data_IF_423688218845
#
_entry.id   IF_423688218845
#
_cell.length_a   1.000
_cell.length_b   1.000
_cell.length_c   1.000
_cell.angle_alpha   90.00
_cell.angle_beta   90.00
_cell.angle_gamma   90.00
#
_symmetry.space_group_name_H-M   'P 1'
#
loop_
_entity.id
_entity.type
_entity.pdbx_description
1 polymer ?
#
# COMPACT_ATOMS: atom_id res chain seq x y z
N UNK A 1 5.81 -63.72 2.03
CA UNK A 1 4.40 -63.79 1.79
C UNK A 1 3.94 -62.78 2.91
N UNK A 2 4.94 -61.52 3.27
CA UNK A 2 4.93 -60.19 2.51
C UNK A 2 3.42 -59.34 3.02
N UNK A 3 3.83 -57.98 3.37
CA UNK A 3 2.70 -57.15 3.36
C UNK A 3 1.93 -57.03 4.81
N UNK A 4 2.72 -56.40 5.97
CA UNK A 4 2.02 -55.75 6.33
C UNK A 4 2.49 -54.74 7.62
N UNK A 5 3.48 -54.26 7.59
CA UNK A 5 4.28 -53.11 8.03
C UNK A 5 3.58 -51.83 7.49
N UNK A 6 3.67 -51.16 8.29
CA UNK A 6 3.69 -49.56 7.62
C UNK A 6 1.75 -48.90 7.58
N UNK A 7 1.55 -48.74 8.16
CA UNK A 7 -0.07 -48.07 9.12
C UNK A 7 -0.17 -47.04 10.19
N UNK A 8 1.43 -46.40 10.75
CA UNK A 8 1.72 -46.71 12.02
C UNK A 8 2.58 -44.60 11.65
N UNK A 9 2.13 -43.90 10.66
CA UNK A 9 3.17 -43.06 10.18
C UNK A 9 2.19 -42.52 9.28
N UNK A 10 1.02 -41.36 9.36
CA UNK A 10 0.56 -40.41 9.07
C UNK A 10 -0.56 -39.79 9.45
N UNK A 11 -0.29 -39.23 11.16
CA UNK A 11 -1.31 -38.73 11.50
C UNK A 11 -0.10 -37.12 12.12
N UNK A 12 0.56 -36.93 11.55
CA UNK A 12 1.47 -35.40 11.71
C UNK A 12 1.08 -35.04 10.63
N UNK A 13 -0.82 -34.79 11.00
CA UNK A 13 -1.56 -33.33 10.15
C UNK A 13 -0.77 -32.01 10.22
N UNK A 14 0.22 -31.79 9.54
CA UNK A 14 0.79 -30.54 10.07
C UNK A 14 -0.41 -29.48 10.11
N UNK A 15 -0.47 -28.81 11.03
CA UNK A 15 -1.69 -27.87 11.17
C UNK A 15 -1.00 -26.63 10.04
N UNK A 16 -1.67 -26.95 8.98
CA UNK A 16 -1.94 -25.76 7.57
C UNK A 16 -2.53 -24.38 8.89
N UNK A 17 -2.05 -23.95 9.74
CA UNK A 17 -2.90 -22.55 9.95
C UNK A 17 -2.96 -22.24 8.85
N UNK A 18 -4.67 -22.18 8.28
CA UNK A 18 -5.10 -21.19 7.50
C UNK A 18 -4.66 -19.65 8.43
N UNK A 19 -3.47 -18.86 7.47
CA UNK A 19 -3.12 -18.10 7.93
C UNK A 19 -4.13 -16.85 7.51
N UNK A 20 -4.97 -16.52 8.11
CA UNK A 20 -6.28 -15.75 8.04
C UNK A 20 -5.76 -14.36 7.36
N UNK A 21 -5.59 -14.29 6.31
CA UNK A 21 -5.22 -13.26 5.09
C UNK A 21 -5.78 -12.30 5.42
N UNK A 22 -5.74 -11.36 6.45
CA UNK A 22 -6.74 -10.26 7.53
C UNK A 22 -7.04 -9.70 5.78
N UNK A 23 -8.44 -9.58 5.35
CA UNK A 23 -8.97 -8.93 4.72
C UNK A 23 -9.09 -7.44 4.30
N UNK A 24 -8.74 -7.43 5.56
CA UNK A 24 -8.85 -5.88 6.42
C UNK A 24 -8.15 -4.87 6.75
N UNK A 25 -7.09 -4.97 5.78
CA UNK A 25 -5.94 -3.84 5.92
C UNK A 25 -4.62 -4.77 6.06
N UNK A 26 -3.15 -3.84 6.03
CA UNK A 26 -2.19 -4.39 6.59
C UNK A 26 -1.96 -3.83 8.14
N UNK A 27 -1.54 -4.98 8.84
CA UNK A 27 -1.30 -4.43 10.75
C UNK A 27 -0.11 -3.03 10.35
N UNK A 28 0.15 -2.02 11.66
CA UNK A 28 0.57 -1.51 12.07
C UNK A 28 1.84 -1.97 11.74
N UNK A 29 2.71 -2.85 12.12
CA UNK A 29 4.07 -3.81 12.01
C UNK A 29 4.80 -3.73 10.47
N UNK A 30 3.88 -3.43 9.38
CA UNK A 30 3.87 -3.51 8.25
C UNK A 30 4.34 -1.94 7.86
N UNK A 31 3.74 -0.89 8.45
CA UNK A 31 4.20 0.05 7.95
C UNK A 31 5.90 0.75 7.53
N UNK A 32 7.15 0.85 8.56
CA UNK A 32 8.13 1.15 7.75
C UNK A 32 8.77 0.09 6.99
N UNK A 33 8.61 -0.82 7.24
CA UNK A 33 9.48 -2.35 6.24
C UNK A 33 8.46 -2.14 4.99
N UNK A 34 7.17 -1.56 4.92
CA UNK A 34 5.97 -1.94 3.93
C UNK A 34 5.94 -3.43 2.93
N UNK A 35 6.11 -4.62 3.79
CA UNK A 35 6.13 -5.72 3.82
C UNK A 35 5.33 -6.31 4.25
N UNK A 36 4.09 -7.03 3.24
CA UNK A 36 3.17 -7.93 2.94
C UNK A 36 3.25 -9.26 4.40
N UNK A 37 2.75 -9.10 5.53
CA UNK A 37 2.83 -10.68 6.17
C UNK A 37 1.99 -11.80 5.50
N UNK A 38 2.86 -12.41 4.03
CA UNK A 38 2.31 -13.53 3.38
C UNK A 38 3.30 -14.66 3.47
N UNK A 39 3.96 -14.77 4.52
CA UNK A 39 4.03 -15.79 4.96
C UNK A 39 5.54 -15.66 4.37
N UNK A 40 5.75 -16.87 3.56
CA UNK A 40 7.06 -17.15 3.33
C UNK A 40 7.49 -16.56 2.20
N UNK A 41 6.29 -15.71 1.36
CA UNK A 41 6.64 -15.52 -0.17
C UNK A 41 7.57 -13.60 -0.23
N UNK A 42 8.01 -13.79 -0.90
CA UNK A 42 8.97 -12.52 -1.49
C UNK A 42 8.68 -11.46 -2.26
N UNK A 43 8.58 -10.35 -2.28
CA UNK A 43 8.12 -9.33 -3.26
C UNK A 43 8.96 -9.74 -4.78
N UNK A 44 7.61 -9.23 -5.38
CA UNK A 44 8.53 -9.62 -7.00
C UNK A 44 9.72 -8.91 -7.45
N UNK A 45 11.10 -9.08 -7.84
CA UNK A 45 11.45 -8.36 -8.62
C UNK A 45 11.43 -7.65 -9.71
N UNK A 46 10.36 -7.98 -10.81
CA UNK A 46 9.65 -7.36 -12.30
C UNK A 46 9.45 -6.10 -11.60
N UNK A 47 9.19 -5.17 -13.10
CA UNK A 47 8.43 -3.98 -12.89
C UNK A 47 6.97 -4.12 -12.49
N UNK A 48 6.47 -3.71 -11.62
CA UNK A 48 5.49 -3.29 -10.97
C UNK A 48 4.48 -2.59 -12.29
N UNK A 49 3.17 -3.55 -12.15
CA UNK A 49 2.52 -3.56 -13.08
C UNK A 49 1.43 -2.46 -12.01
N UNK A 50 1.28 -0.87 -11.46
CA UNK A 50 1.19 -0.11 -10.85
C UNK A 50 2.15 0.68 -11.19
N UNK A 51 0.96 2.18 -10.60
CA UNK A 51 1.54 3.38 -10.59
C UNK A 51 1.13 4.18 -9.37
N UNK A 52 1.82 5.30 -8.87
CA UNK A 52 1.44 6.24 -8.00
C UNK A 52 1.44 7.36 -9.03
N UNK A 53 0.31 8.00 -8.93
CA UNK A 53 0.53 9.58 -9.40
C UNK A 53 -0.45 10.51 -8.38
N UNK A 54 0.49 11.81 -8.95
CA UNK A 54 -0.04 12.85 -8.13
C UNK A 54 -0.61 13.85 -9.06
N UNK A 55 -1.59 14.76 -8.42
CA UNK A 55 -1.95 15.64 -9.50
C UNK A 55 -1.32 16.62 -9.94
N UNK A 56 0.40 17.10 -9.03
CA UNK A 56 1.03 18.22 -9.11
C UNK A 56 2.29 17.23 -8.68
N UNK A 57 3.33 17.72 -9.55
CA UNK A 57 4.73 17.26 -9.37
C UNK A 57 5.60 18.81 -8.59
N UNK A 58 5.16 20.16 -7.99
CA UNK A 58 5.56 21.06 -7.30
C UNK A 58 4.37 22.05 -6.95
N UNK A 59 4.35 22.21 -5.52
CA UNK A 59 3.11 22.64 -5.00
C UNK A 59 3.60 23.89 -3.69
N UNK A 60 2.64 24.91 -3.56
CA UNK A 60 2.98 25.36 -2.13
C UNK A 60 2.52 24.25 -1.17
N UNK A 61 3.39 24.05 -0.23
CA UNK A 61 2.89 23.47 1.18
C UNK A 61 1.41 23.48 1.73
N UNK A 62 0.79 24.23 1.41
CA UNK A 62 -0.82 24.67 2.26
C UNK A 62 -2.04 23.89 1.22
N UNK A 63 -1.67 23.09 -0.07
CA UNK A 63 -3.04 22.89 -0.70
C UNK A 63 -3.21 21.17 -0.36
N UNK A 64 -4.04 20.59 -0.83
CA UNK A 64 -4.55 19.39 -0.46
C UNK A 64 -4.10 18.92 -1.83
N UNK A 65 -3.36 17.68 -1.77
CA UNK A 65 -2.57 17.17 -3.18
C UNK A 65 -3.30 15.58 -3.17
N UNK A 66 -3.94 15.41 -4.55
CA UNK A 66 -4.44 14.65 -5.32
C UNK A 66 -3.73 13.35 -5.25
N UNK A 67 -3.93 12.05 -5.33
CA UNK A 67 -3.03 10.83 -5.03
C UNK A 67 -3.77 10.02 -6.04
N UNK A 68 -3.63 9.26 -6.93
CA UNK A 68 -4.17 8.21 -7.81
C UNK A 68 -2.87 7.12 -7.34
N UNK A 69 -3.71 5.77 -6.83
CA UNK A 69 -3.11 4.16 -7.34
C UNK A 69 -3.59 3.71 -8.64
N UNK A 70 -2.69 3.69 -9.90
CA UNK A 70 -3.56 3.00 -10.89
C UNK A 70 -3.11 1.47 -11.14
N UNK A 71 -3.42 0.78 -10.88
CA UNK A 71 -3.09 -0.60 -12.05
C UNK A 71 -2.59 -0.69 -13.43
N UNK A 72 -1.86 -0.82 -13.71
CA UNK A 72 -1.67 -1.15 -15.55
C UNK A 72 -2.06 -1.85 -16.11
N UNK A 73 -2.82 -1.66 -17.36
CA UNK A 73 -3.17 -2.43 -18.39
C UNK A 73 -1.93 -3.11 -19.01
N UNK A 74 -1.37 -4.67 -18.36
CA UNK A 74 -0.40 -5.25 -19.36
C UNK A 74 -0.38 -5.35 -20.83
N UNK A 75 -1.56 -5.94 -21.18
CA UNK A 75 -2.24 -6.67 -22.00
C UNK A 75 -4.08 -6.05 -22.36
N UNK A 76 -4.53 -6.14 -23.36
CA UNK A 76 -5.86 -6.06 -23.98
C UNK A 76 -6.79 -6.22 -23.23
N UNK A 77 -6.83 -7.61 -22.42
CA UNK A 77 -7.58 -8.01 -21.24
C UNK A 77 -7.24 -8.31 -20.11
N UNK A 78 -5.99 -7.91 -19.72
CA UNK A 78 -5.64 -8.72 -18.38
C UNK A 78 -5.19 -7.26 -17.51
N UNK A 79 -5.76 -6.35 -16.92
CA UNK A 79 -5.67 -5.54 -15.75
C UNK A 79 -5.18 -6.57 -14.71
N UNK A 80 -4.08 -6.09 -14.11
CA UNK A 80 -3.16 -6.61 -12.58
C UNK A 80 -3.73 -5.39 -11.64
N UNK A 81 -5.58 -6.31 -11.55
CA UNK A 81 -5.99 -5.85 -10.18
C UNK A 81 -4.95 -5.55 -8.97
N UNK A 82 -5.29 -4.47 -8.14
CA UNK A 82 -5.25 -3.86 -6.38
C UNK A 82 -5.98 -4.68 -5.69
N UNK A 83 -5.31 -5.86 -5.34
CA UNK A 83 -6.52 -6.07 -3.65
C UNK A 83 -6.21 -6.07 -3.03
N UNK A 84 -4.30 -5.17 -2.25
CA UNK A 84 -4.06 -4.51 -0.95
C UNK A 84 -2.96 -3.83 -1.40
N UNK A 85 -2.84 -2.85 -0.73
CA UNK A 85 -1.64 -2.01 -0.63
C UNK A 85 -1.80 -1.03 0.92
N UNK A 86 -0.32 -0.82 0.79
CA UNK A 86 -0.37 0.24 1.90
C UNK A 86 0.88 1.37 1.01
N UNK A 87 0.74 2.66 1.30
CA UNK A 87 1.02 3.97 1.03
C UNK A 87 1.53 4.92 2.13
N UNK A 88 2.83 5.93 1.64
CA UNK A 88 3.54 6.67 3.01
C UNK A 88 3.72 7.35 1.75
N UNK A 89 3.83 8.26 2.27
CA UNK A 89 4.63 9.52 2.11
C UNK A 89 6.17 10.15 2.42
N UNK A 90 7.13 9.78 2.37
CA UNK A 90 8.67 9.76 2.34
C UNK A 90 9.33 11.55 2.38
N UNK A 91 10.02 11.96 3.19
CA UNK A 91 11.10 12.88 2.52
C UNK A 91 12.09 11.97 1.32
N UNK A 92 12.60 12.73 0.59
CA UNK A 92 13.01 11.62 -0.68
C UNK A 92 14.67 11.20 -0.21
N UNK A 93 15.01 10.30 -0.55
CA UNK A 93 16.02 9.23 -0.17
C UNK A 93 16.02 9.02 1.19
N UNK A 94 14.58 8.84 2.34
CA UNK A 94 14.46 8.60 3.68
C UNK A 94 13.38 7.81 4.02
N UNK A 95 13.54 7.25 4.90
CA UNK A 95 12.09 6.31 5.62
C UNK A 95 11.43 7.25 6.51
N UNK A 96 11.89 8.74 6.71
CA UNK A 96 10.81 9.63 7.57
C UNK A 96 10.07 10.39 7.01
N UNK A 97 8.54 9.60 7.30
CA UNK A 97 7.51 9.97 7.41
C UNK A 97 6.90 11.44 7.22
N UNK A 98 6.18 12.39 6.32
CA UNK A 98 5.65 13.25 6.31
C UNK A 98 4.14 13.73 5.87
N UNK A 99 3.41 14.57 5.99
CA UNK A 99 2.70 15.02 6.03
C UNK A 99 1.36 14.07 6.11
N UNK A 100 0.03 13.73 6.07
CA UNK A 100 -1.32 13.12 6.66
C UNK A 100 -1.60 13.00 5.05
N UNK A 101 -2.04 11.63 5.35
CA UNK A 101 -3.53 11.59 4.57
C UNK A 101 -4.96 12.11 4.87
N UNK A 102 -5.49 12.65 4.18
CA UNK A 102 -7.33 13.02 4.75
C UNK A 102 -8.22 12.43 3.73
N UNK A 103 -9.12 12.26 4.37
CA UNK A 103 -10.55 11.57 3.33
C UNK A 103 -11.36 13.16 3.33
N UNK A 104 -11.06 14.03 3.19
CA UNK A 104 -12.24 15.25 2.90
C UNK A 104 -12.59 15.67 1.35
N UNK A 105 -12.78 14.96 0.63
CA UNK A 105 -13.64 14.84 -0.50
C UNK A 105 -14.80 14.99 0.33
N UNK A 106 -15.37 16.26 0.08
CA UNK A 106 -16.93 16.78 1.24
C UNK A 106 -17.94 16.28 0.28
N UNK A 107 -17.66 15.85 -1.34
CA UNK A 107 -18.78 15.51 -2.38
C UNK A 107 -19.24 13.95 -1.83
N UNK A 108 -18.39 12.95 -1.22
CA UNK A 108 -18.50 11.67 -0.51
C UNK A 108 -18.34 11.49 0.40
N UNK A 109 -19.53 11.58 0.97
CA UNK A 109 -19.60 11.38 2.29
C UNK A 109 -18.51 10.58 3.48
N UNK A 110 -17.65 10.26 3.17
CA UNK A 110 -17.09 9.47 4.30
C UNK A 110 -15.81 8.91 3.80
N UNK A 111 -14.59 8.22 4.35
CA UNK A 111 -13.30 7.48 4.07
C UNK A 111 -13.90 6.49 2.65
N UNK A 112 -13.80 6.23 1.55
CA UNK A 112 -13.68 5.59 0.40
C UNK A 112 -13.75 3.89 1.09
N UNK A 113 -14.96 3.75 0.83
CA UNK A 113 -15.08 2.22 1.66
C UNK A 113 -14.00 1.28 1.08
N UNK A 114 -13.07 1.06 0.27
CA UNK A 114 -11.77 0.39 0.41
C UNK A 114 -10.80 0.91 0.72
N UNK A 115 -10.69 2.45 1.61
CA UNK A 115 -9.58 2.44 1.98
C UNK A 115 -9.59 2.92 3.92
N UNK A 116 -8.39 2.75 4.09
CA UNK A 116 -8.36 2.87 5.92
C UNK A 116 -7.29 3.43 5.85
N UNK A 117 -6.94 4.23 7.20
CA UNK A 117 -5.76 4.73 8.15
C UNK A 117 -5.02 3.60 8.69
N UNK A 118 -4.08 3.39 8.53
CA UNK A 118 -3.04 2.26 9.08
C UNK A 118 -2.21 2.92 10.23
N UNK A 119 -2.39 2.47 11.37
CA UNK A 119 -1.15 3.04 12.60
C UNK A 119 -0.05 2.61 12.19
N UNK A 120 0.64 3.75 12.55
CA UNK A 120 2.26 4.36 12.22
C UNK A 120 2.81 4.46 13.49
N UNK A 121 3.81 4.71 13.88
CA UNK A 121 4.58 4.75 15.26
C UNK A 121 4.17 6.37 15.37
N UNK A 122 4.74 6.83 13.84
CA UNK A 122 4.37 8.18 13.49
C UNK A 122 3.01 9.35 13.10
N UNK A 123 1.75 8.05 13.77
CA UNK A 123 0.29 8.88 13.76
C UNK A 123 -0.28 8.07 12.78
N UNK A 124 -1.79 8.14 13.16
CA UNK A 124 -2.56 6.93 12.29
C UNK A 124 -2.97 7.59 10.91
N UNK A 125 -2.75 9.08 10.82
CA UNK A 125 -2.75 9.49 9.35
C UNK A 125 -1.30 9.58 8.44
N UNK A 126 -0.42 9.30 9.26
CA UNK A 126 0.77 8.64 8.21
C UNK A 126 1.04 7.64 7.30
N UNK A 127 -0.10 6.62 7.28
CA UNK A 127 -0.07 5.54 5.90
C UNK A 127 -1.68 5.50 5.87
N UNK A 128 -1.59 4.90 4.52
CA UNK A 128 -3.17 4.05 4.52
C UNK A 128 -3.04 2.72 4.15
N UNK A 129 -3.77 2.07 3.77
CA UNK A 129 -4.21 0.46 3.85
C UNK A 129 -5.66 0.38 2.68
N UNK A 130 -5.52 -0.59 2.43
CA UNK A 130 -6.72 -1.01 1.64
C UNK A 130 -7.68 -1.61 2.77
N UNK A 131 -9.21 -1.70 2.63
CA UNK A 131 -10.10 -2.52 3.71
C UNK A 131 -10.79 -3.33 3.28
N UNK A 132 -10.84 -3.88 2.34
CA UNK A 132 -10.82 -5.41 1.83
C UNK A 132 -10.53 -5.59 0.27
N UNK A 133 -10.55 -7.00 0.24
CA UNK A 133 -9.51 -7.57 -0.89
C UNK A 133 -10.35 -7.37 -2.49
N UNK A 134 -11.28 -6.88 -2.46
CA UNK A 134 -12.40 -6.26 -3.43
C UNK A 134 -10.91 -6.17 -5.13
N UNK A 135 -11.16 -6.90 -6.09
CA UNK A 135 -10.34 -6.09 -7.12
C UNK A 135 -10.29 -4.35 -7.22
N UNK A 136 -9.25 -4.02 -7.39
CA UNK A 136 -9.72 -2.44 -7.73
C UNK A 136 -8.98 -2.34 -9.08
N UNK A 137 -9.09 -1.27 -9.71
CA UNK A 137 -8.09 -0.48 -11.05
C UNK A 137 -7.52 0.70 -10.87
N UNK A 138 -8.41 1.48 -10.07
CA UNK A 138 -7.55 2.60 -9.18
C UNK A 138 -8.21 3.09 -7.74
N UNK A 139 -7.37 4.00 -7.13
CA UNK A 139 -8.14 3.73 -5.46
C UNK A 139 -7.79 5.68 -5.68
N UNK A 140 -8.07 6.63 -5.35
CA UNK A 140 -8.41 8.19 -5.59
C UNK A 140 -8.23 8.59 -3.81
N UNK A 141 -6.98 9.31 -3.52
CA UNK A 141 -6.90 10.12 -2.38
C UNK A 141 -6.08 10.89 -1.49
N UNK A 142 -6.65 11.42 -1.11
CA UNK A 142 -6.18 12.97 -0.72
C UNK A 142 -4.91 13.16 0.28
N UNK A 143 -4.21 13.75 0.29
CA UNK A 143 -2.76 14.04 1.26
C UNK A 143 -2.35 15.72 1.46
N UNK A 144 -2.12 15.54 2.63
CA UNK A 144 -1.63 17.43 3.29
C UNK A 144 -0.03 17.05 3.49
N UNK A 145 0.15 18.30 2.58
CA UNK A 145 1.73 18.46 3.38
C UNK A 145 1.67 19.14 4.75
N UNK A 146 3.31 18.57 5.74
CA UNK A 146 2.98 19.46 6.56
C UNK A 146 3.41 20.95 6.36
N UNK A 147 2.18 21.76 7.22
CA UNK A 147 2.87 23.34 6.54
C UNK A 147 3.90 23.95 7.14
N UNK A 148 4.73 22.70 8.07
CA UNK A 148 6.50 23.40 8.47
C UNK A 148 7.33 22.76 7.17
N UNK A 149 7.04 21.70 7.03
CA UNK A 149 8.25 21.14 5.81
C UNK A 149 8.44 21.87 4.30
N UNK A 150 9.74 22.05 4.37
CA UNK A 150 10.06 22.00 2.86
C UNK A 150 11.37 21.33 2.37
N UNK A 151 10.63 20.86 0.83
CA UNK A 151 11.73 19.83 0.52
C UNK A 151 10.93 18.79 -0.63
N UNK A 152 11.63 17.73 -0.95
CA UNK A 152 11.15 16.77 -1.81
C UNK A 152 10.58 15.74 -1.26
N UNK A 153 9.31 15.43 -1.62
CA UNK A 153 8.14 14.31 -1.35
C UNK A 153 8.26 13.03 -2.29
N UNK A 154 8.36 11.87 -1.78
CA UNK A 154 7.98 10.26 -2.75
C UNK A 154 7.13 10.01 -1.89
N UNK A 155 5.70 9.32 -2.65
CA UNK A 155 4.76 8.49 -2.17
C UNK A 155 5.31 7.14 -2.49
N UNK A 156 5.59 6.23 -1.42
CA UNK A 156 6.35 4.80 -1.29
C UNK A 156 5.03 3.72 -1.28
N UNK A 157 4.88 2.70 -1.78
CA UNK A 157 4.04 1.97 -1.70
C UNK A 157 4.54 0.24 -2.05
N UNK A 158 2.92 -0.71 -1.16
CA UNK A 158 3.33 -2.01 -1.87
C UNK A 158 2.20 -2.35 -2.29
N UNK A 159 1.59 -2.49 -3.45
CA UNK A 159 0.84 -3.57 -4.05
C UNK A 159 0.54 -5.03 -3.70
N UNK A 160 -0.23 -5.49 -4.01
CA UNK A 160 -0.92 -6.89 -3.89
C UNK A 160 -1.90 -7.70 -5.45
N UNK A 161 -1.02 -8.00 -5.73
CA UNK A 161 -2.10 -8.76 -6.93
C UNK A 161 -2.96 -9.54 -6.28
N UNK A 162 -2.38 -10.59 -5.50
CA UNK A 162 -2.83 -12.03 -4.57
C UNK A 162 -1.48 -12.29 -3.75
N UNK A 163 -2.13 -13.38 -2.91
CA UNK A 163 -1.46 -13.88 -1.69
C UNK A 163 -0.22 -13.73 -1.33
N UNK A 164 0.34 -14.60 -2.93
CA UNK A 164 1.44 -14.84 -3.01
C UNK A 164 2.39 -14.13 -4.00
N UNK A 165 1.63 -12.84 -4.71
CA UNK A 165 2.24 -11.60 -5.70
C UNK A 165 2.04 -10.62 -5.15
N UNK A 166 3.46 -9.99 -4.95
CA UNK A 166 3.21 -8.65 -4.48
C UNK A 166 4.39 -7.54 -4.52
N UNK A 167 4.48 -6.64 -5.15
CA UNK A 167 5.64 -5.27 -5.47
C UNK A 167 6.03 -4.19 -3.70
N UNK A 168 6.74 -4.31 -3.33
CA UNK A 168 7.21 -3.59 -2.13
C UNK A 168 8.15 -2.02 -3.65
N UNK A 169 7.97 -0.70 -2.25
CA UNK A 169 8.74 0.12 -2.84
C UNK A 169 8.59 0.92 -4.26
N UNK A 170 7.22 0.88 -4.55
CA UNK A 170 7.11 1.40 -5.79
C UNK A 170 7.07 2.59 -5.24
N UNK A 171 7.51 3.42 -6.04
CA UNK A 171 7.42 4.89 -6.09
C UNK A 171 6.80 5.98 -7.22
N UNK A 172 6.57 6.91 -6.75
CA UNK A 172 6.06 7.91 -7.49
C UNK A 172 7.13 8.63 -8.16
N UNK A 173 6.82 9.74 -9.36
CA UNK A 173 7.35 11.07 -9.50
C UNK A 173 7.65 11.78 -8.06
N UNK A 174 9.04 12.67 -8.08
CA UNK A 174 9.17 13.51 -6.83
C UNK A 174 8.03 14.99 -6.88
N UNK A 175 7.48 15.09 -5.74
CA UNK A 175 6.54 16.16 -5.55
C UNK A 175 7.59 17.10 -4.81
N UNK A 176 7.89 18.62 -5.59
CA UNK A 176 8.36 19.98 -4.88
C UNK A 176 7.78 20.43 -3.60
N UNK A 177 7.27 20.40 -2.40
CA UNK A 177 7.23 21.14 -1.61
C UNK A 177 8.06 22.63 -1.30
N UNK A 178 7.22 23.69 -1.85
CA UNK A 178 8.29 25.04 -1.94
C UNK A 178 7.45 25.94 -0.42
N UNK A 179 8.03 26.61 0.11
CA UNK A 179 6.93 27.83 0.99
C UNK A 179 6.04 28.34 0.20
N UNK A 180 5.53 29.09 0.97
CA UNK A 180 4.11 30.19 0.22
C UNK A 180 4.72 31.42 0.41
N UNK A 181 4.72 31.90 -0.90
CA UNK A 181 4.74 33.43 -0.83
C UNK A 181 3.89 34.02 0.09
N UNK A 182 4.73 34.73 0.79
CA UNK A 182 4.09 35.63 1.98
C UNK A 182 3.39 36.60 1.24
#
# INVERSE_FOLDING_TARGET
MEHLSILLLCLLSHGVGNVMSYSTGAPPTACLELMPKHGRFAPEFSDPPYRILTDVVSINGTQLIKIVLQAIQVEEYSWKTIKGFVLQARKLDSQELVGAFSFQDRRDNGMPGDIRYMGCEYGSSAAVTHTNKRPKTELYLTWEPSGYYEGDVVFVGTFVQSFNTFWIGVKSEQLRLTKSAG
#
